data_IF_267002564547
#
_entry.id   IF_267002564547
#
_cell.length_a   1.000
_cell.length_b   1.000
_cell.length_c   1.000
_cell.angle_alpha   90.00
_cell.angle_beta   90.00
_cell.angle_gamma   90.00
#
_symmetry.space_group_name_H-M   'P 1'
#
loop_
_entity.id
_entity.type
_entity.pdbx_description
1 polymer ?
#
# COMPACT_ATOMS: atom_id res chain seq x y z
N UNK A 1 -3.07 27.20 10.10
CA UNK A 1 -1.97 27.49 10.76
C UNK A 1 -1.02 26.65 9.48
N UNK A 2 -0.57 26.51 8.61
CA UNK A 2 0.16 25.91 7.74
C UNK A 2 1.64 25.03 8.74
N UNK A 3 1.29 24.73 9.57
CA UNK A 3 2.92 24.21 10.22
C UNK A 3 3.76 23.16 9.42
N UNK A 4 4.74 23.26 8.91
CA UNK A 4 5.52 22.43 8.13
C UNK A 4 6.11 21.27 8.91
N UNK A 5 5.74 20.86 10.25
CA UNK A 5 5.67 19.96 10.85
C UNK A 5 4.67 19.07 10.77
N UNK A 6 3.45 19.71 10.43
CA UNK A 6 1.87 18.68 10.53
C UNK A 6 2.47 18.35 8.98
N UNK A 7 2.85 19.16 7.82
CA UNK A 7 2.96 18.11 6.45
C UNK A 7 3.97 17.49 6.23
N UNK A 8 5.21 17.06 6.92
CA UNK A 8 5.97 16.09 7.34
C UNK A 8 5.51 15.18 8.11
N UNK A 9 4.79 15.02 8.86
CA UNK A 9 4.14 14.19 9.79
C UNK A 9 2.66 13.63 8.92
N UNK A 10 2.12 13.83 8.03
CA UNK A 10 1.10 13.80 7.50
C UNK A 10 1.70 12.68 6.58
N UNK A 11 2.94 13.04 5.72
CA UNK A 11 3.59 12.25 4.51
C UNK A 11 4.04 11.25 5.06
N UNK A 12 4.75 11.27 6.20
CA UNK A 12 5.14 10.14 6.81
C UNK A 12 3.97 8.79 7.33
N UNK A 13 2.78 9.64 7.82
CA UNK A 13 1.63 8.79 8.28
C UNK A 13 0.97 7.83 6.91
N UNK A 14 1.16 9.36 5.63
CA UNK A 14 0.23 8.58 4.22
C UNK A 14 1.13 6.80 4.24
N UNK A 15 2.63 7.09 3.93
CA UNK A 15 3.46 6.12 3.58
C UNK A 15 3.55 5.15 4.34
N UNK A 16 3.34 5.53 6.15
CA UNK A 16 3.18 4.13 6.84
C UNK A 16 2.06 3.40 6.65
N UNK A 17 0.70 4.47 6.66
CA UNK A 17 -0.51 3.77 6.21
C UNK A 17 -0.60 2.76 5.28
N UNK A 18 -0.23 3.35 3.99
CA UNK A 18 -0.14 2.61 2.90
C UNK A 18 0.61 1.08 2.72
N UNK A 19 1.91 1.35 3.96
CA UNK A 19 2.40 -0.11 3.89
C UNK A 19 1.50 -0.69 4.83
N UNK A 20 1.10 -0.57 6.15
CA UNK A 20 -0.10 -1.33 6.82
C UNK A 20 -0.53 -1.88 6.05
N UNK A 21 -2.11 -1.11 5.19
CA UNK A 21 -2.75 -1.36 4.50
C UNK A 21 -2.64 -3.10 3.47
N UNK A 22 -1.57 -2.57 2.59
CA UNK A 22 -0.74 -3.49 1.68
C UNK A 22 -0.58 -4.62 2.77
N UNK A 23 0.64 -4.77 3.57
CA UNK A 23 0.33 -6.23 4.58
C UNK A 23 -0.48 -6.56 5.09
N UNK A 24 -1.66 -5.96 5.37
CA UNK A 24 -3.26 -6.38 5.81
C UNK A 24 -3.49 -7.32 5.04
N UNK A 25 -3.65 -6.84 3.12
CA UNK A 25 -4.32 -7.09 2.23
C UNK A 25 -3.49 -8.48 2.38
N UNK A 26 -2.27 -8.59 1.73
CA UNK A 26 -1.23 -10.05 1.90
C UNK A 26 -1.63 -10.73 2.75
N UNK A 27 -1.92 -10.73 4.27
CA UNK A 27 -2.06 -11.43 5.31
C UNK A 27 -3.83 -11.60 5.27
N UNK A 28 -4.85 -11.09 4.52
CA UNK A 28 -5.86 -11.36 3.72
C UNK A 28 -5.99 -12.31 2.97
N UNK A 29 -5.64 -12.03 1.82
CA UNK A 29 -5.39 -12.94 0.72
C UNK A 29 -4.63 -13.95 1.27
N UNK A 30 -3.54 -14.48 1.83
CA UNK A 30 -3.26 -15.81 2.69
C UNK A 30 -4.02 -16.29 3.00
N UNK A 31 -5.26 -15.99 3.85
CA UNK A 31 -5.59 -16.50 4.58
C UNK A 31 -6.57 -17.04 4.10
N UNK A 32 -7.42 -16.57 2.64
CA UNK A 32 -8.43 -16.49 1.85
C UNK A 32 -7.57 -18.12 1.14
N UNK A 33 -6.40 -17.99 0.50
CA UNK A 33 -6.08 -19.19 0.42
C UNK A 33 -5.56 -20.41 0.76
N UNK A 34 -5.70 -20.42 2.35
CA UNK A 34 -5.56 -21.52 3.29
C UNK A 34 -6.60 -22.06 3.27
N UNK A 35 -7.51 -21.30 3.36
CA UNK A 35 -8.96 -21.99 3.74
C UNK A 35 -10.03 -22.32 2.50
N UNK A 36 -9.05 -22.13 1.82
CA UNK A 36 -10.09 -22.34 0.29
C UNK A 36 -9.60 -24.08 -0.34
N UNK A 37 -10.95 -24.74 -0.09
CA UNK A 37 -10.92 -25.93 -0.92
C UNK A 37 -10.78 -26.25 -2.47
N UNK A 38 -11.53 -25.29 -2.71
CA UNK A 38 -12.11 -25.10 -4.43
C UNK A 38 -11.05 -24.41 -4.91
N UNK A 39 -10.45 -24.75 -6.31
CA UNK A 39 -9.26 -23.50 -6.96
C UNK A 39 -9.96 -22.53 -7.43
N UNK A 40 -10.65 -21.86 -7.69
CA UNK A 40 -11.39 -20.60 -7.85
C UNK A 40 -11.09 -19.49 -6.98
N UNK A 41 -11.55 -20.27 -5.78
CA UNK A 41 -11.32 -18.54 -4.77
C UNK A 41 -9.49 -18.89 -3.94
N UNK A 42 -8.77 -19.77 -4.52
CA UNK A 42 -6.95 -19.36 -4.61
C UNK A 42 -6.84 -18.96 -5.76
N UNK A 43 -7.55 -18.47 -7.01
CA UNK A 43 -6.96 -17.78 -7.50
C UNK A 43 -7.67 -16.47 -7.40
N UNK A 44 -8.29 -15.95 -6.66
CA UNK A 44 -8.94 -15.00 -6.33
C UNK A 44 -8.57 -14.57 -4.56
N UNK A 45 -7.89 -15.58 -4.01
CA UNK A 45 -6.82 -14.71 -3.34
C UNK A 45 -5.16 -14.35 -3.49
N UNK A 46 -5.31 -15.28 -4.96
CA UNK A 46 -3.75 -15.06 -5.15
C UNK A 46 -3.72 -13.39 -5.75
N UNK A 47 -4.78 -13.46 -6.83
CA UNK A 47 -4.86 -11.79 -7.16
C UNK A 47 -4.95 -11.25 -5.73
N UNK A 48 -5.60 -11.00 -4.68
CA UNK A 48 -5.42 -10.33 -3.64
C UNK A 48 -4.50 -9.76 -3.34
N UNK A 49 -3.52 -11.04 -2.87
CA UNK A 49 -2.14 -10.77 -2.23
C UNK A 49 -1.65 -10.05 -3.77
N UNK A 50 -1.38 -10.37 -5.17
CA UNK A 50 -0.70 -9.42 -5.89
C UNK A 50 -0.67 -7.83 -5.74
N UNK A 51 -2.29 -7.68 -5.71
CA UNK A 51 -3.07 -6.11 -5.94
C UNK A 51 -2.70 -5.74 -4.54
N UNK A 52 -2.23 -6.20 -3.47
CA UNK A 52 -1.88 -5.64 -2.17
C UNK A 52 -0.41 -5.42 -1.85
N UNK A 53 0.49 -6.41 -3.04
CA UNK A 53 1.71 -6.11 -3.28
C UNK A 53 2.12 -4.87 -3.85
N UNK A 54 1.15 -4.65 -5.08
CA UNK A 54 1.76 -3.41 -5.66
C UNK A 54 1.39 -2.54 -5.18
N UNK A 55 -0.18 -2.55 -4.55
CA UNK A 55 -0.52 -1.09 -3.76
C UNK A 55 1.26 -0.66 -2.70
N UNK A 56 1.45 -1.42 -2.36
CA UNK A 56 2.53 -1.34 -0.62
C UNK A 56 3.80 -0.82 -1.96
N UNK A 57 3.92 -1.04 -2.93
CA UNK A 57 5.34 -1.03 -4.08
C UNK A 57 4.84 0.77 -4.76
N UNK A 58 3.73 0.39 -5.84
CA UNK A 58 3.10 1.97 -6.44
C UNK A 58 2.91 2.66 -5.52
N UNK A 59 1.78 2.92 -4.52
CA UNK A 59 0.94 4.23 -3.52
C UNK A 59 2.22 5.04 -3.15
N UNK A 60 3.32 4.35 -2.12
CA UNK A 60 4.36 5.20 -1.87
C UNK A 60 5.26 5.94 -2.75
N UNK A 61 5.66 5.39 -3.81
CA UNK A 61 6.24 5.62 -4.78
C UNK A 61 5.82 6.49 -5.74
N UNK A 62 4.39 6.87 -5.98
CA UNK A 62 3.38 7.74 -6.61
C UNK A 62 3.31 8.85 -5.44
N UNK A 63 2.83 8.51 -4.06
CA UNK A 63 2.97 9.61 -3.15
C UNK A 63 4.04 10.55 -3.16
N UNK A 64 5.51 9.40 -3.04
CA UNK A 64 6.90 10.41 -3.21
C UNK A 64 7.53 11.03 -4.40
N UNK A 65 7.15 10.74 -5.69
CA UNK A 65 7.08 11.54 -6.93
C UNK A 65 6.31 12.95 -6.94
N UNK A 66 4.60 12.48 -6.17
CA UNK A 66 3.96 13.78 -6.15
C UNK A 66 4.50 14.78 -4.85
N UNK A 67 5.22 14.28 -4.24
CA UNK A 67 5.96 15.79 -3.18
C UNK A 67 7.32 15.37 -3.69
N UNK A 68 8.11 15.32 -4.87
CA UNK A 68 8.70 15.91 -5.01
C UNK A 68 9.23 17.56 -5.42
N UNK A 69 9.60 18.16 -4.93
CA UNK A 69 9.43 19.57 -5.30
C UNK A 69 10.22 19.57 -6.62
N UNK A 70 9.55 20.38 -7.75
CA UNK A 70 10.33 21.16 -8.80
C UNK A 70 11.83 21.27 -8.43
N UNK A 71 13.23 20.76 -9.62
CA UNK A 71 14.30 21.23 -9.14
C UNK A 71 14.30 22.59 -9.30
N UNK A 72 15.06 23.01 -8.20
CA UNK A 72 15.31 23.87 -8.27
C UNK A 72 16.31 24.87 -9.72
N UNK A 73 15.33 25.87 -10.60
CA UNK A 73 16.16 26.15 -11.51
C UNK A 73 17.51 27.37 -11.56
#
# INVERSE_FOLDING_TARGET
>A
MTDPDATFRNRYLAITATRIAGSAGALLGLVLIARADAPLPKIIGTALVLSALLMIAIVPRALAKRWRSPPAE
#
